data_IF_692962053499
#
_entry.id   IF_692962053499
#
_cell.length_a   1.000
_cell.length_b   1.000
_cell.length_c   1.000
_cell.angle_alpha   90.00
_cell.angle_beta   90.00
_cell.angle_gamma   90.00
#
_symmetry.space_group_name_H-M   'P 1'
#
loop_
_entity.id
_entity.type
_entity.pdbx_description
1 polymer ?
#
# COMPACT_ATOMS: atom_id res chain seq x y z
N UNK A 1 -39.03 -36.52 -19.55
CA UNK A 1 -38.65 -36.71 -18.41
C UNK A 1 -39.03 -37.87 -17.82
N UNK A 2 -38.20 -38.28 -16.79
CA UNK A 2 -37.58 -39.24 -15.95
C UNK A 2 -37.02 -40.44 -16.66
N UNK A 3 -36.08 -41.25 -16.35
CA UNK A 3 -34.93 -41.20 -14.45
C UNK A 3 -34.35 -42.36 -15.25
N UNK A 4 -32.93 -42.54 -14.98
CA UNK A 4 -32.56 -43.52 -13.87
C UNK A 4 -30.84 -43.49 -13.90
N UNK A 5 -30.14 -43.50 -13.24
CA UNK A 5 -29.61 -44.29 -12.12
C UNK A 5 -28.37 -45.04 -13.11
N UNK A 6 -26.81 -44.52 -12.63
CA UNK A 6 -25.67 -45.36 -12.90
C UNK A 6 -24.92 -44.79 -11.67
N UNK A 7 -24.88 -45.74 -10.55
CA UNK A 7 -24.24 -45.61 -9.27
C UNK A 7 -23.00 -47.07 -9.56
N UNK A 8 -22.01 -45.75 -9.19
CA UNK A 8 -20.19 -46.13 -9.14
C UNK A 8 -19.97 -44.95 -8.02
N UNK A 9 -20.40 -45.39 -7.03
CA UNK A 9 -19.34 -44.95 -5.86
C UNK A 9 -18.09 -45.54 -5.64
N UNK A 10 -16.91 -44.79 -5.79
CA UNK A 10 -15.55 -44.48 -4.79
C UNK A 10 -14.97 -44.08 -5.93
N UNK A 11 -13.60 -43.01 -4.41
CA UNK A 11 -13.35 -42.91 -3.55
C UNK A 11 -12.99 -41.83 -3.53
N UNK A 12 -12.77 -41.14 -2.12
CA UNK A 12 -12.68 -40.19 -1.89
C UNK A 12 -11.20 -40.38 -1.14
N UNK A 13 -10.03 -39.69 -1.41
CA UNK A 13 -8.96 -40.38 -1.34
C UNK A 13 -8.33 -39.01 -1.61
N UNK A 14 -8.50 -38.36 0.27
CA UNK A 14 -8.31 -37.41 0.69
C UNK A 14 -6.65 -37.69 0.49
N UNK A 15 -5.66 -36.74 -0.15
CA UNK A 15 -4.34 -36.56 -0.41
C UNK A 15 -4.35 -35.36 0.53
N UNK A 16 -4.63 -35.26 1.82
CA UNK A 16 -3.74 -34.36 2.91
C UNK A 16 -2.46 -35.03 3.38
N UNK A 17 -1.32 -34.37 2.17
CA UNK A 17 -0.51 -34.86 2.46
C UNK A 17 -0.22 -33.22 3.30
N UNK A 18 -0.18 -33.54 4.99
CA UNK A 18 0.30 -32.50 5.31
C UNK A 18 2.14 -32.31 5.14
N UNK A 19 2.55 -31.47 4.24
CA UNK A 19 3.56 -30.91 3.94
C UNK A 19 3.95 -30.29 5.80
N UNK A 20 4.53 -31.45 6.30
CA UNK A 20 5.25 -30.64 6.99
C UNK A 20 6.19 -29.55 6.67
N UNK A 21 5.71 -28.23 7.56
CA UNK A 21 7.03 -27.14 7.29
C UNK A 21 7.72 -27.25 8.23
N UNK A 22 8.80 -28.08 7.94
CA UNK A 22 9.69 -28.42 8.34
C UNK A 22 10.87 -27.24 8.33
N UNK A 23 10.48 -25.96 9.32
CA UNK A 23 10.86 -25.07 9.90
C UNK A 23 12.71 -25.79 10.30
N UNK A 24 13.56 -25.83 10.16
CA UNK A 24 14.78 -26.26 10.02
C UNK A 24 14.93 -24.45 10.96
N UNK A 25 15.11 -24.94 12.50
CA UNK A 25 14.69 -23.66 13.32
C UNK A 25 16.15 -22.71 13.45
N UNK A 26 17.00 -22.04 12.87
CA UNK A 26 17.81 -21.55 12.74
C UNK A 26 17.99 -20.37 13.83
N UNK A 27 17.77 -20.97 15.00
CA UNK A 27 18.21 -19.24 15.95
C UNK A 27 18.67 -18.55 15.57
N UNK A 28 18.18 -17.44 14.87
CA UNK A 28 19.22 -16.18 14.81
C UNK A 28 19.11 -15.28 15.67
N UNK A 29 19.77 -14.68 16.32
CA UNK A 29 20.52 -13.66 17.70
C UNK A 29 19.95 -12.37 16.97
N UNK A 30 19.33 -11.64 17.56
CA UNK A 30 19.02 -9.98 16.99
C UNK A 30 20.68 -9.45 16.78
N UNK A 31 20.75 -9.04 15.46
CA UNK A 31 22.48 -7.99 15.36
C UNK A 31 21.94 -6.95 16.36
N UNK A 32 20.64 -6.27 15.99
CA UNK A 32 20.95 -4.81 16.72
C UNK A 32 19.40 -5.03 17.39
N UNK A 33 19.91 -3.90 18.33
CA UNK A 33 18.15 -4.24 19.23
C UNK A 33 17.67 -2.41 19.03
N UNK A 34 16.14 -2.66 18.42
CA UNK A 34 15.63 -1.11 18.00
C UNK A 34 15.13 -0.86 19.71
N UNK A 35 15.32 0.61 19.58
CA UNK A 35 14.61 1.32 20.65
C UNK A 35 13.22 1.88 20.07
N UNK A 36 12.01 2.34 20.39
CA UNK A 36 11.21 2.61 20.44
C UNK A 36 11.70 4.36 20.02
N UNK A 37 11.18 5.22 19.42
CA UNK A 37 11.50 6.42 18.83
C UNK A 37 9.94 7.07 18.72
N UNK A 38 9.54 8.25 19.18
CA UNK A 38 8.36 9.09 18.88
C UNK A 38 8.25 9.65 17.41
N UNK A 39 7.42 9.24 16.37
CA UNK A 39 7.30 9.44 15.26
C UNK A 39 6.32 10.70 15.11
N UNK A 40 6.46 12.05 14.31
CA UNK A 40 5.45 12.99 14.26
C UNK A 40 5.75 12.73 12.68
N UNK A 41 4.15 12.71 12.63
CA UNK A 41 4.06 12.66 11.07
C UNK A 41 4.22 14.42 9.93
N UNK A 42 4.38 14.82 10.71
CA UNK A 42 4.65 16.64 10.13
C UNK A 42 3.43 16.68 9.62
N UNK A 43 1.93 16.77 10.14
CA UNK A 43 0.98 16.72 9.58
C UNK A 43 0.19 17.48 10.32
N UNK A 44 0.97 17.77 11.70
CA UNK A 44 0.20 18.18 12.84
C UNK A 44 -0.33 19.63 13.19
N UNK A 45 -0.14 20.75 12.38
CA UNK A 45 -0.12 22.00 11.90
C UNK A 45 -0.68 22.13 10.83
N UNK A 46 -1.48 20.89 10.19
CA UNK A 46 -2.24 21.48 9.15
C UNK A 46 -3.91 20.84 9.14
N UNK A 47 -4.73 21.14 8.54
CA UNK A 47 -6.01 20.89 8.21
C UNK A 47 -6.08 20.08 6.88
N UNK A 48 -6.98 18.83 7.40
CA UNK A 48 -7.25 18.01 5.98
C UNK A 48 -8.92 18.33 5.38
N UNK A 49 -8.13 18.99 4.12
CA UNK A 49 -9.21 19.07 3.41
C UNK A 49 -10.56 17.77 2.85
N UNK A 50 -9.47 17.25 2.25
CA UNK A 50 -9.67 16.08 1.33
C UNK A 50 -9.12 14.67 2.22
N UNK A 51 -9.72 13.66 1.97
CA UNK A 51 -8.87 12.26 2.41
C UNK A 51 -9.51 11.07 1.15
N UNK A 52 -8.92 10.40 0.67
CA UNK A 52 -9.54 9.98 -0.52
C UNK A 52 -8.18 8.58 -1.15
N UNK A 53 -9.03 7.34 -1.20
CA UNK A 53 -7.75 6.26 -2.13
C UNK A 53 -7.66 6.68 -3.31
N UNK A 54 -6.21 6.69 -3.92
CA UNK A 54 -5.64 7.06 -5.44
C UNK A 54 -4.75 6.18 -6.07
N UNK A 55 -4.69 6.21 -7.01
CA UNK A 55 -3.14 5.85 -7.70
C UNK A 55 -2.81 6.55 -8.62
N UNK A 56 -0.98 7.18 -8.28
CA UNK A 56 -1.15 8.47 -8.84
C UNK A 56 0.37 7.71 -9.72
N UNK A 57 0.40 8.86 -10.87
CA UNK A 57 0.96 8.09 -12.18
C UNK A 57 2.10 9.21 -12.52
N UNK A 58 3.13 8.86 -13.33
CA UNK A 58 4.12 10.28 -14.13
C UNK A 58 4.08 9.59 -14.92
N UNK A 59 4.12 10.96 -15.40
CA UNK A 59 4.78 10.82 -17.73
C UNK A 59 5.90 11.15 -17.32
N UNK A 60 6.73 9.93 -18.47
CA UNK A 60 7.89 9.63 -18.84
C UNK A 60 8.18 10.86 -20.04
N UNK A 61 8.46 11.62 -20.55
CA UNK A 61 8.80 12.20 -21.70
C UNK A 61 9.64 11.77 -22.66
N UNK A 62 10.73 10.75 -22.29
CA UNK A 62 11.14 10.26 -23.06
C UNK A 62 11.01 9.40 -23.90
N UNK A 63 10.07 8.28 -23.00
CA UNK A 63 9.20 7.16 -23.36
C UNK A 63 7.62 7.63 -23.67
N UNK A 64 7.16 8.81 -23.56
CA UNK A 64 5.90 9.24 -23.97
C UNK A 64 5.05 8.36 -23.10
N UNK A 65 4.95 7.97 -21.69
CA UNK A 65 4.42 7.44 -21.39
C UNK A 65 4.28 7.43 -19.85
N UNK A 66 3.10 6.84 -19.07
CA UNK A 66 2.58 6.93 -17.88
C UNK A 66 2.86 5.67 -17.32
N UNK A 67 3.97 5.91 -15.91
CA UNK A 67 4.55 5.16 -15.49
C UNK A 67 4.07 5.14 -13.82
N UNK A 68 3.50 4.02 -13.29
CA UNK A 68 3.05 4.03 -11.82
C UNK A 68 3.87 4.98 -10.80
N UNK A 69 3.54 5.79 -10.10
CA UNK A 69 4.33 6.38 -8.87
C UNK A 69 3.55 5.20 -7.62
N UNK A 70 2.60 5.09 -7.22
CA UNK A 70 2.22 4.66 -6.24
C UNK A 70 0.62 4.31 -6.16
N UNK A 71 -0.23 3.57 -5.24
CA UNK A 71 -1.44 3.41 -4.75
C UNK A 71 -1.62 3.84 -3.48
N UNK A 72 -2.30 4.21 -2.76
CA UNK A 72 -2.91 4.84 -1.26
C UNK A 72 -3.51 5.99 -1.18
N UNK A 73 -3.10 6.21 0.12
CA UNK A 73 -4.62 7.78 0.40
C UNK A 73 -3.63 8.85 0.10
N UNK A 74 -4.30 9.75 -0.44
CA UNK A 74 -4.36 10.99 -0.83
C UNK A 74 -4.80 11.70 0.08
N UNK A 75 -4.19 13.27 0.66
CA UNK A 75 -4.53 14.13 1.63
C UNK A 75 -4.15 15.18 1.06
N UNK A 76 -5.23 16.27 0.95
CA UNK A 76 -4.89 17.56 0.50
C UNK A 76 -4.90 18.22 1.78
N UNK A 77 -3.79 19.00 2.67
CA UNK A 77 -3.48 19.73 3.96
C UNK A 77 -3.42 21.00 3.67
N UNK A 78 -4.36 22.12 4.64
CA UNK A 78 -3.86 23.85 4.72
C UNK A 78 -3.39 23.96 6.19
N UNK A 79 -2.12 24.75 5.80
CA UNK A 79 -1.49 25.32 7.00
C UNK A 79 -2.38 26.43 7.91
N UNK A 80 -2.66 26.26 9.10
CA UNK A 80 -3.34 26.55 9.88
C UNK A 80 -3.09 28.15 10.23
N UNK A 81 -1.46 28.67 10.28
CA UNK A 81 -1.29 29.57 10.19
C UNK A 81 -1.21 30.39 8.74
N UNK A 82 -0.86 29.95 7.93
CA UNK A 82 0.04 30.21 6.79
C UNK A 82 -0.87 30.22 5.54
N UNK A 83 -2.16 29.75 5.38
CA UNK A 83 -3.13 28.97 4.78
C UNK A 83 -2.58 27.99 3.64
N UNK A 84 -1.45 28.22 3.31
CA UNK A 84 -0.81 27.28 2.48
C UNK A 84 -1.36 25.70 2.34
N UNK A 85 -1.67 25.42 1.48
CA UNK A 85 -2.04 24.24 0.61
C UNK A 85 -0.87 23.21 0.42
N UNK A 86 -1.31 22.02 0.75
CA UNK A 86 -0.17 20.60 0.11
C UNK A 86 -0.95 19.34 -0.23
N UNK A 87 -0.73 19.01 -1.43
CA UNK A 87 -0.98 17.59 -1.83
C UNK A 87 0.28 16.60 -1.01
N UNK A 88 -0.40 15.47 -0.19
CA UNK A 88 0.51 14.53 0.35
C UNK A 88 -0.24 13.13 0.08
N UNK A 89 0.83 12.14 -0.44
CA UNK A 89 0.37 10.98 -0.63
C UNK A 89 0.95 9.77 0.00
N UNK A 90 0.24 9.10 0.37
CA UNK A 90 1.07 7.68 1.21
C UNK A 90 1.02 6.57 0.44
N UNK A 91 1.91 5.29 0.34
CA UNK A 91 1.48 3.95 -0.16
C UNK A 91 0.38 3.35 1.18
N UNK A 92 -0.41 2.52 0.49
CA UNK A 92 -1.36 1.65 1.29
C UNK A 92 -0.43 0.47 2.55
N UNK A 93 0.30 0.07 1.72
CA UNK A 93 1.12 -0.79 2.76
C UNK A 93 2.15 -0.15 3.88
N UNK A 94 3.00 0.16 3.07
CA UNK A 94 4.88 0.72 3.30
C UNK A 94 4.31 2.03 4.03
N UNK A 95 3.64 3.01 4.02
CA UNK A 95 3.25 4.36 4.61
C UNK A 95 4.31 5.31 4.13
N UNK A 96 5.52 4.84 3.20
CA UNK A 96 5.57 5.46 2.37
C UNK A 96 5.32 6.72 1.55
N UNK A 97 5.84 7.95 1.72
CA UNK A 97 5.56 8.94 0.99
C UNK A 97 5.95 8.90 -0.45
N UNK A 98 4.98 8.90 -1.79
CA UNK A 98 4.70 8.75 -3.02
C UNK A 98 4.39 10.24 -4.08
N UNK A 99 4.17 10.80 -2.94
CA UNK A 99 3.32 12.51 -3.89
C UNK A 99 3.80 13.20 -2.64
N UNK A 100 4.16 14.64 -3.03
CA UNK A 100 4.10 15.80 -2.04
C UNK A 100 4.13 16.60 -2.97
N UNK A 101 3.51 17.92 -3.12
CA UNK A 101 3.37 19.04 -4.29
C UNK A 101 2.42 19.91 -3.34
N UNK A 102 3.12 21.30 -3.20
CA UNK A 102 2.24 22.79 -3.17
C UNK A 102 1.18 22.67 -3.98
N UNK A 103 -0.32 23.43 -3.21
CA UNK A 103 -1.27 23.61 -3.74
C UNK A 103 -1.49 24.40 -4.91
N UNK A 104 -0.55 25.48 -5.60
CA UNK A 104 -0.33 25.73 -6.24
C UNK A 104 0.35 24.86 -7.46
N UNK A 105 -1.09 24.97 -8.60
CA UNK A 105 -0.50 23.74 -9.38
C UNK A 105 0.81 23.42 -10.62
N UNK A 106 1.43 24.55 -10.01
CA UNK A 106 3.51 24.17 -10.86
C UNK A 106 3.93 22.95 -10.38
N UNK A 107 3.79 21.80 -11.18
CA UNK A 107 4.19 20.47 -11.35
C UNK A 107 4.82 20.15 -10.30
N UNK A 108 4.01 18.89 -10.29
CA UNK A 108 4.53 17.18 -9.62
C UNK A 108 6.29 17.30 -10.27
N UNK A 109 7.36 17.80 -9.80
CA UNK A 109 7.96 16.98 -11.10
C UNK A 109 8.15 16.01 -10.79
N UNK A 110 7.43 14.82 -12.16
CA UNK A 110 8.52 13.94 -12.42
C UNK A 110 9.22 14.29 -13.19
#
# INVERSE_FOLDING_TARGET
>A
MLGSDDSERREYASHSAAGEDENTGSQVAPIVRLKEVAVTTGEEDKDMLLYWKAKLYCFDKEGSQWKGRGTGNVKILKHKNTGKVWLVMRQGKTLKICGIAPGSAEVLNC
#
